data_IF_502703172811
#
_entry.id   IF_502703172811
#
_cell.length_a   1.000
_cell.length_b   1.000
_cell.length_c   1.000
_cell.angle_alpha   90.00
_cell.angle_beta   90.00
_cell.angle_gamma   90.00
#
_symmetry.space_group_name_H-M   'P 1'
#
loop_
_entity.id
_entity.type
_entity.pdbx_description
1 polymer ?
#
# COMPACT_ATOMS: atom_id res chain seq x y z
N UNK A 1 51.00 -5.09 -2.37
CA UNK A 1 50.39 -4.73 -0.94
C UNK A 1 50.01 -3.18 -1.40
N UNK A 2 48.31 -2.63 -1.22
CA UNK A 2 47.29 -3.62 -0.07
C UNK A 2 46.00 -3.33 -1.20
N UNK A 3 44.83 -3.94 -1.00
CA UNK A 3 43.53 -4.15 -0.99
C UNK A 3 42.82 -3.37 -0.51
N UNK A 4 42.59 -2.35 -0.30
CA UNK A 4 41.08 -1.36 0.29
C UNK A 4 39.61 -2.10 -0.06
N UNK A 5 39.64 -3.01 0.54
CA UNK A 5 37.98 -3.34 0.72
C UNK A 5 37.37 -1.89 1.11
N UNK A 6 36.21 -1.29 0.41
CA UNK A 6 35.33 -0.41 0.53
C UNK A 6 33.74 -1.54 1.44
N UNK A 7 33.96 -1.36 2.63
CA UNK A 7 33.00 -2.17 3.20
C UNK A 7 31.49 -2.48 2.55
N UNK A 8 30.73 -3.04 2.46
CA UNK A 8 29.51 -2.51 1.96
C UNK A 8 28.85 -2.38 3.19
N UNK A 9 27.88 -0.69 2.77
CA UNK A 9 27.17 -0.12 3.69
C UNK A 9 26.20 -0.99 4.05
N UNK A 10 26.60 -0.99 5.48
CA UNK A 10 24.81 -1.69 6.03
C UNK A 10 23.21 -0.74 6.16
N UNK A 11 22.88 -1.49 4.72
CA UNK A 11 21.66 -0.56 5.09
C UNK A 11 20.43 -1.23 5.95
N UNK A 12 20.93 0.42 6.82
CA UNK A 12 19.57 -0.09 7.95
C UNK A 12 17.99 -0.42 7.49
N UNK A 13 17.72 -1.29 8.62
CA UNK A 13 16.59 -1.93 7.95
C UNK A 13 15.64 -0.93 8.23
N UNK A 14 15.25 -0.54 6.66
CA UNK A 14 14.16 0.14 6.54
C UNK A 14 12.36 -0.15 7.45
N UNK A 15 11.85 0.74 7.93
CA UNK A 15 10.73 0.15 8.84
C UNK A 15 10.24 -0.59 7.37
N UNK A 16 9.72 -2.15 8.11
CA UNK A 16 9.04 -3.15 7.06
C UNK A 16 7.54 -2.30 6.77
N UNK A 17 7.20 -2.14 5.54
CA UNK A 17 5.98 -1.40 4.87
C UNK A 17 4.66 -2.17 5.31
N UNK A 18 4.45 -3.65 6.10
CA UNK A 18 3.68 -4.07 6.51
C UNK A 18 3.37 -3.13 8.13
N UNK A 19 3.89 -3.04 8.72
CA UNK A 19 3.20 -1.84 9.69
C UNK A 19 2.51 -0.59 9.21
N UNK A 20 2.66 -0.23 8.52
CA UNK A 20 2.36 1.30 7.82
C UNK A 20 1.22 1.19 6.92
N UNK A 21 1.28 0.00 5.68
CA UNK A 21 0.06 -0.56 5.29
C UNK A 21 -0.01 -2.01 5.36
N UNK A 22 -0.97 -2.05 6.46
CA UNK A 22 -0.80 -3.81 7.14
C UNK A 22 -1.90 -4.76 6.16
N UNK A 23 -2.25 -4.69 4.86
CA UNK A 23 -2.91 -5.19 4.02
C UNK A 23 -1.22 -5.67 3.05
N UNK A 24 -0.14 -5.25 3.33
CA UNK A 24 1.23 -5.87 2.60
C UNK A 24 1.37 -7.14 3.36
N UNK A 25 2.04 -7.86 2.81
CA UNK A 25 2.63 -9.15 3.52
C UNK A 25 3.76 -9.39 3.02
N UNK A 26 4.63 -10.04 3.26
CA UNK A 26 5.40 -11.14 3.12
C UNK A 26 4.94 -12.10 2.67
N UNK A 27 5.42 -12.96 1.21
CA UNK A 27 4.85 -14.01 1.44
C UNK A 27 5.52 -15.17 1.66
N UNK A 28 5.83 -16.08 2.66
CA UNK A 28 6.33 -16.58 3.42
C UNK A 28 6.88 -17.81 2.19
N UNK A 29 8.22 -18.42 2.23
CA UNK A 29 9.04 -19.42 1.17
C UNK A 29 9.25 -18.95 -0.18
N UNK A 30 8.56 -17.56 -0.59
CA UNK A 30 8.72 -16.89 -2.34
C UNK A 30 9.86 -15.61 -1.86
N UNK A 31 10.07 -14.95 -0.71
CA UNK A 31 10.98 -13.90 -0.43
C UNK A 31 10.21 -12.71 -1.56
N UNK A 32 8.81 -12.71 -1.50
CA UNK A 32 8.08 -11.82 -2.42
C UNK A 32 7.04 -11.19 -1.72
N UNK A 33 6.88 -9.92 -1.53
CA UNK A 33 5.65 -8.90 -1.01
C UNK A 33 4.82 -9.35 -1.52
N UNK A 34 3.45 -9.73 -1.44
CA UNK A 34 2.46 -9.45 -2.24
C UNK A 34 1.25 -8.56 -1.07
N UNK A 35 1.24 -7.27 -1.86
CA UNK A 35 0.63 -5.65 -1.72
C UNK A 35 -0.83 -5.56 -1.59
N UNK A 36 -1.52 -6.87 -1.65
CA UNK A 36 -3.09 -6.94 -1.74
C UNK A 36 -3.39 -8.08 -0.75
N UNK A 37 -3.31 -8.23 0.60
CA UNK A 37 -3.97 -9.04 1.54
C UNK A 37 -5.41 -8.23 2.68
N UNK A 38 -6.03 -8.32 1.43
CA UNK A 38 -7.40 -7.66 2.57
C UNK A 38 -8.45 -8.24 2.51
N UNK A 39 -9.22 -8.43 3.79
CA UNK A 39 -10.35 -10.07 3.42
C UNK A 39 -11.45 -8.82 3.45
N UNK A 40 -12.19 -9.14 2.78
CA UNK A 40 -13.57 -8.33 3.06
C UNK A 40 -14.53 -8.68 4.07
N UNK A 41 -15.80 -7.78 4.64
CA UNK A 41 -16.32 -7.61 5.87
C UNK A 41 -17.42 -8.48 5.53
N UNK A 42 -17.92 -8.50 4.36
CA UNK A 42 -18.79 -9.04 4.07
C UNK A 42 -19.99 -8.22 3.60
N UNK A 43 -19.97 -6.65 4.02
CA UNK A 43 -21.11 -5.97 3.87
C UNK A 43 -20.65 -5.02 2.70
N UNK A 44 -20.86 -4.24 2.08
CA UNK A 44 -20.13 -3.54 0.78
C UNK A 44 -20.16 -2.16 0.93
N UNK A 45 -20.81 -1.48 1.66
CA UNK A 45 -21.01 -0.36 2.61
C UNK A 45 -19.73 -0.25 3.23
N UNK A 46 -18.99 -1.11 4.44
CA UNK A 46 -17.94 -0.92 5.18
C UNK A 46 -17.22 -1.42 4.37
N UNK A 47 -17.07 -2.32 3.60
CA UNK A 47 -16.35 -2.59 2.54
C UNK A 47 -15.71 -1.58 1.98
N UNK A 48 -16.65 -0.56 0.77
CA UNK A 48 -16.17 0.36 0.20
C UNK A 48 -15.34 1.51 1.56
N UNK A 49 -15.74 1.51 2.81
CA UNK A 49 -15.09 2.51 3.50
C UNK A 49 -13.74 2.39 3.95
N UNK A 50 -13.90 0.65 4.23
CA UNK A 50 -12.47 -0.12 4.70
C UNK A 50 -11.56 0.24 3.19
N UNK A 51 -11.65 0.23 1.82
CA UNK A 51 -11.06 0.70 0.74
C UNK A 51 -10.54 2.01 0.67
N UNK A 52 -11.90 2.51 0.89
CA UNK A 52 -10.94 4.33 1.10
C UNK A 52 -10.19 4.48 2.03
N UNK A 53 -9.99 3.73 3.37
CA UNK A 53 -9.59 4.33 4.87
C UNK A 53 -7.96 3.14 4.06
N UNK A 54 -7.78 2.31 3.52
CA UNK A 54 -6.50 1.64 2.78
C UNK A 54 -5.98 2.52 1.70
N UNK A 55 -7.18 2.94 0.88
CA UNK A 55 -6.18 4.08 -0.28
C UNK A 55 -5.46 5.44 0.56
N UNK A 56 -6.36 5.83 1.94
CA UNK A 56 -5.45 7.30 2.41
C UNK A 56 -4.89 6.63 3.19
N UNK A 57 -4.29 5.51 3.79
CA UNK A 57 -2.84 5.36 4.56
C UNK A 57 -1.77 4.69 3.37
N UNK A 58 -2.40 4.25 2.04
CA UNK A 58 -1.53 4.20 1.08
C UNK A 58 -1.01 5.88 0.43
N UNK A 59 -1.85 6.45 0.56
CA UNK A 59 -1.53 7.93 -0.02
C UNK A 59 -0.17 8.87 0.79
N UNK A 60 -0.50 8.89 2.40
CA UNK A 60 0.22 8.74 3.72
C UNK A 60 1.42 8.55 3.69
N UNK A 61 1.83 6.89 3.16
CA UNK A 61 2.69 6.41 3.09
C UNK A 61 3.77 7.03 2.04
N UNK A 62 2.92 7.07 1.06
CA UNK A 62 3.35 7.52 -0.44
C UNK A 62 4.24 9.29 -0.30
N UNK A 63 3.33 10.29 0.60
CA UNK A 63 3.65 11.26 0.44
C UNK A 63 5.10 11.68 1.54
N UNK A 64 5.22 10.17 2.74
CA UNK A 64 6.41 10.22 3.62
C UNK A 64 7.72 9.42 3.01
N UNK A 65 7.36 8.49 2.26
CA UNK A 65 8.25 7.92 1.33
C UNK A 65 8.56 7.86 -0.23
N UNK A 66 9.21 9.29 -0.47
CA UNK A 66 9.10 9.76 -1.76
C UNK A 66 9.58 8.81 -2.79
N UNK A 67 10.78 8.07 -2.34
CA UNK A 67 11.50 7.09 -2.73
C UNK A 67 10.77 5.40 -3.08
N UNK A 68 9.49 5.58 -3.12
CA UNK A 68 8.69 4.14 -2.93
C UNK A 68 7.78 4.42 -4.26
N UNK A 69 8.06 4.92 -5.13
CA UNK A 69 7.03 5.53 -6.42
C UNK A 69 6.27 4.14 -7.18
N UNK A 70 7.02 2.80 -6.99
CA UNK A 70 6.74 1.52 -7.26
C UNK A 70 6.08 1.03 -6.71
N UNK A 71 5.45 1.18 -4.88
CA UNK A 71 4.64 0.26 -4.08
C UNK A 71 2.97 0.51 -4.42
N UNK A 72 2.64 1.83 -5.36
CA UNK A 72 1.07 2.02 -5.79
C UNK A 72 0.66 1.12 -6.87
N UNK A 73 1.48 0.87 -8.14
CA UNK A 73 1.61 0.34 -9.28
C UNK A 73 1.52 -1.22 -8.43
N UNK A 74 2.56 -1.79 -7.39
CA UNK A 74 2.60 -2.66 -7.21
C UNK A 74 1.15 -3.28 -6.47
N UNK A 75 0.72 -2.13 -5.50
CA UNK A 75 -0.65 -2.39 -5.11
C UNK A 75 -1.28 -2.70 -5.94
N UNK A 76 -1.80 -2.11 -7.12
CA UNK A 76 -2.56 -1.97 -8.02
C UNK A 76 -2.49 -3.27 -9.16
N UNK A 77 -1.53 -3.53 -9.10
CA UNK A 77 -1.09 -4.96 -10.13
C UNK A 77 -1.41 -5.99 -8.98
N UNK A 78 -1.68 -6.24 -7.85
CA UNK A 78 -1.84 -7.30 -7.04
C UNK A 78 -3.57 -7.09 -6.72
N UNK A 79 -3.82 -6.14 -6.76
CA UNK A 79 -5.47 -6.24 -6.37
C UNK A 79 -6.16 -6.53 -7.78
N UNK A 80 -5.35 -6.18 -9.12
CA UNK A 80 -5.92 -6.91 -10.69
C UNK A 80 -5.78 -8.19 -10.67
N UNK A 81 -4.78 -8.68 -10.03
CA UNK A 81 -4.49 -10.04 -9.70
C UNK A 81 -5.02 -10.85 -9.10
N UNK A 82 -5.88 -10.42 -7.93
CA UNK A 82 -6.40 -11.11 -6.61
C UNK A 82 -8.07 -11.34 -7.37
N UNK A 83 -8.34 -10.18 -8.87
CA UNK A 83 -9.54 -10.92 -9.56
C UNK A 83 -11.01 -10.65 -9.24
N UNK A 84 -10.62 -9.56 -8.03
CA UNK A 84 -11.48 -8.96 -7.25
C UNK A 84 -12.23 -7.66 -7.49
N UNK A 85 -13.42 -6.97 -7.72
CA UNK A 85 -13.86 -5.72 -7.97
C UNK A 85 -15.02 -5.47 -7.07
N UNK A 86 -14.92 -5.57 -6.05
CA UNK A 86 -15.91 -5.64 -4.84
C UNK A 86 -16.01 -4.30 -3.56
N UNK A 87 -16.32 -3.99 -3.16
CA UNK A 87 -16.34 -3.03 -2.19
C UNK A 87 -15.03 -2.51 -1.67
N UNK A 88 -14.43 -3.36 -1.42
CA UNK A 88 -13.07 -2.73 -0.77
C UNK A 88 -11.93 -2.45 -2.24
N UNK A 89 -11.98 -3.09 -3.36
CA UNK A 89 -11.37 -2.28 -4.64
C UNK A 89 -11.97 -1.24 -5.45
N UNK A 90 -13.38 -1.23 -4.89
CA UNK A 90 -14.07 0.03 -5.75
C UNK A 90 -13.95 1.12 -4.50
N UNK A 91 -13.86 1.05 -3.02
CA UNK A 91 -13.79 1.63 -2.45
C UNK A 91 -12.17 2.80 -2.38
N UNK A 92 -11.07 1.63 -2.73
CA UNK A 92 -9.99 2.07 -2.62
C UNK A 92 -9.81 2.81 -3.83
N UNK A 93 -10.23 2.37 -5.06
CA UNK A 93 -10.32 3.80 -6.31
C UNK A 93 -10.71 4.53 -5.77
N UNK A 94 -11.71 4.98 -5.26
CA UNK A 94 -12.41 6.35 -4.69
C UNK A 94 -11.77 6.84 -3.93
N UNK A 95 -11.25 6.45 -2.40
CA UNK A 95 -9.53 6.95 -1.63
C UNK A 95 -8.83 7.14 -2.31
N UNK A 96 -8.17 6.86 -3.97
CA UNK A 96 -7.24 7.54 -4.17
C UNK A 96 -7.34 8.73 -5.10
N UNK A 97 -8.44 8.65 -6.02
CA UNK A 97 -9.05 9.42 -6.52
C UNK A 97 -9.25 10.84 -5.61
N UNK A 98 -10.24 10.84 -4.53
CA UNK A 98 -10.58 12.19 -3.22
C UNK A 98 -9.06 12.54 -2.94
N UNK A 99 -7.99 11.95 -2.65
CA UNK A 99 -6.52 11.69 -2.73
C UNK A 99 -6.07 13.06 -3.17
N UNK A 100 -6.31 12.74 -4.77
CA UNK A 100 -5.25 13.41 -5.91
C UNK A 100 -6.57 14.41 -6.05
N UNK A 101 -7.35 14.83 -5.76
CA UNK A 101 -8.34 15.48 -5.90
C UNK A 101 -8.60 16.66 -5.04
N UNK A 102 -8.10 16.59 -3.99
CA UNK A 102 -7.70 17.51 -2.64
C UNK A 102 -9.38 17.33 -1.72
N UNK A 103 -10.24 16.55 -1.86
CA UNK A 103 -11.23 16.33 -1.06
C UNK A 103 -10.51 15.13 -0.58
N UNK A 104 -10.35 16.03 0.69
CA UNK A 104 -10.32 15.17 2.56
C UNK A 104 -11.83 14.76 2.23
N UNK A 105 -11.62 13.15 3.04
CA UNK A 105 -13.56 12.59 3.72
C UNK A 105 -13.62 14.06 5.13
N UNK A 106 -14.98 14.82 5.10
CA UNK A 106 -14.80 15.51 6.01
C UNK A 106 -14.85 16.76 5.89
N UNK A 107 -15.08 16.96 4.12
CA UNK A 107 -15.46 18.71 3.54
C UNK A 107 -16.58 19.24 3.24
N UNK A 108 -17.36 18.76 4.49
CA UNK A 108 -18.84 19.14 4.59
C UNK A 108 -19.18 19.76 6.20
N UNK A 109 -18.68 21.26 6.22
CA UNK A 109 -19.02 21.95 7.46
C UNK A 109 -20.79 22.41 6.60
#
# INVERSE_FOLDING_TARGET
MAQTGAQAESVRPQPLPSLELPFIREIPDKGVWSCWHVEPTGDYRMDCELGRALAWRTVEYLRRHASREGTLSQVLADMIAAGRADGVEIGFAQGLAEAITGRTPGGAS
#
